data_IF_138412497018
#
_entry.id   IF_138412497018
#
_cell.length_a   1.000
_cell.length_b   1.000
_cell.length_c   1.000
_cell.angle_alpha   90.00
_cell.angle_beta   90.00
_cell.angle_gamma   90.00
#
_symmetry.space_group_name_H-M   'P 1'
#
loop_
_entity.id
_entity.type
_entity.pdbx_description
1 polymer ?
#
# COMPACT_ATOMS: atom_id res chain seq x y z
N UNK A 1 0.59 2.40 44.76
CA UNK A 1 0.48 1.35 43.83
C UNK A 1 0.94 2.08 42.60
N UNK A 2 2.07 2.67 42.08
CA UNK A 2 2.22 3.58 41.01
C UNK A 2 2.15 2.85 39.52
N UNK A 3 1.45 4.34 39.26
CA UNK A 3 0.92 3.05 37.55
C UNK A 3 2.06 3.45 36.82
N UNK A 4 3.13 2.42 36.63
CA UNK A 4 4.00 2.50 35.52
C UNK A 4 3.23 2.94 34.16
N UNK A 5 3.68 3.56 33.76
CA UNK A 5 3.39 4.27 32.94
C UNK A 5 4.02 3.24 31.62
N UNK A 6 3.45 2.47 30.40
CA UNK A 6 3.60 1.76 29.51
C UNK A 6 4.43 2.66 28.28
N UNK A 7 5.72 2.36 28.33
CA UNK A 7 6.19 3.32 27.32
C UNK A 7 5.67 2.74 26.26
N UNK A 8 5.20 3.37 24.93
CA UNK A 8 4.99 3.26 23.70
C UNK A 8 6.02 3.34 22.81
N UNK A 9 7.12 2.24 22.18
CA UNK A 9 8.24 2.52 21.72
C UNK A 9 8.11 3.48 20.61
N UNK A 10 6.73 2.91 19.20
CA UNK A 10 6.22 3.37 18.23
C UNK A 10 5.95 4.44 18.39
N UNK A 11 5.10 5.12 19.28
CA UNK A 11 5.14 6.95 19.50
C UNK A 11 6.26 7.92 19.83
N UNK A 12 7.07 7.45 20.75
CA UNK A 12 8.49 7.97 20.78
C UNK A 12 8.96 8.18 19.38
N UNK A 13 9.15 6.45 18.86
CA UNK A 13 10.30 6.86 17.31
C UNK A 13 9.27 7.39 16.04
N UNK A 14 7.79 7.43 16.27
CA UNK A 14 6.94 8.45 15.49
C UNK A 14 7.34 10.04 15.68
N UNK A 15 7.47 10.33 17.06
CA UNK A 15 7.58 11.75 17.39
C UNK A 15 9.14 12.07 16.44
N UNK A 16 10.01 11.52 17.16
CA UNK A 16 11.32 11.46 16.47
C UNK A 16 11.22 11.92 14.89
N UNK A 17 10.82 11.32 14.21
CA UNK A 17 10.06 11.40 12.89
C UNK A 17 9.31 12.46 12.55
N UNK A 18 8.91 12.46 13.35
CA UNK A 18 7.67 13.84 12.84
C UNK A 18 8.69 15.07 12.74
N UNK A 19 10.13 15.19 13.19
CA UNK A 19 10.60 16.63 13.06
C UNK A 19 11.90 16.38 11.76
N UNK A 20 11.94 15.97 10.86
CA UNK A 20 12.90 15.30 9.88
C UNK A 20 12.62 14.88 8.67
N UNK A 21 12.89 14.82 7.65
CA UNK A 21 13.01 14.07 6.66
C UNK A 21 12.55 12.50 6.42
N UNK A 22 11.98 12.09 5.81
CA UNK A 22 11.75 10.45 6.02
C UNK A 22 12.75 9.87 5.48
N UNK A 23 14.06 10.26 4.98
CA UNK A 23 14.88 9.52 4.48
C UNK A 23 16.26 9.33 5.85
N UNK A 24 16.46 10.66 6.81
CA UNK A 24 17.01 11.23 7.64
C UNK A 24 17.15 9.83 8.47
N UNK A 25 18.84 9.64 8.34
CA UNK A 25 19.13 8.78 9.61
C UNK A 25 19.34 8.81 10.95
N UNK A 26 18.95 8.03 12.25
CA UNK A 26 19.04 8.25 13.51
C UNK A 26 20.71 8.86 13.92
N UNK A 27 20.86 9.78 13.91
CA UNK A 27 21.92 10.58 14.74
C UNK A 27 22.43 9.30 16.36
N UNK A 28 24.17 9.45 16.31
CA UNK A 28 24.63 8.46 17.74
C UNK A 28 23.78 9.36 18.95
N UNK A 29 23.83 10.88 18.80
CA UNK A 29 23.43 11.50 19.78
C UNK A 29 21.88 11.01 20.28
N UNK A 30 20.51 11.03 19.24
CA UNK A 30 19.29 10.48 19.55
C UNK A 30 19.30 9.26 19.56
N UNK A 31 20.42 8.46 19.44
CA UNK A 31 20.45 6.84 19.65
C UNK A 31 20.67 6.39 21.25
N UNK A 32 21.82 7.51 21.52
CA UNK A 32 21.94 7.24 22.78
C UNK A 32 21.00 8.07 23.98
N UNK A 33 20.04 8.84 23.84
CA UNK A 33 18.91 9.27 24.31
C UNK A 33 17.80 8.81 24.52
N UNK A 34 16.69 9.33 24.43
CA UNK A 34 15.22 8.92 24.32
C UNK A 34 14.86 7.42 23.52
N UNK A 35 15.63 7.39 22.55
CA UNK A 35 15.38 6.15 21.35
C UNK A 35 16.35 5.08 21.82
N UNK A 36 17.37 4.78 23.12
CA UNK A 36 17.70 4.01 23.63
C UNK A 36 16.15 3.10 24.04
N UNK A 37 15.65 3.98 24.89
CA UNK A 37 14.85 2.95 25.80
C UNK A 37 13.77 2.81 24.79
N UNK A 38 13.03 3.32 24.17
CA UNK A 38 12.43 3.37 22.97
C UNK A 38 12.44 1.95 22.10
N UNK A 39 13.83 1.39 21.67
CA UNK A 39 14.46 0.07 21.43
C UNK A 39 14.31 -0.58 22.25
N UNK A 40 15.10 -0.64 23.61
CA UNK A 40 15.08 -1.54 24.61
C UNK A 40 13.72 -2.05 25.05
N UNK A 41 12.51 -1.30 24.97
CA UNK A 41 11.39 -1.38 25.35
C UNK A 41 10.27 -2.57 24.15
N UNK A 42 11.11 -2.16 23.12
CA UNK A 42 10.30 -2.67 21.90
C UNK A 42 11.44 -4.03 21.54
N UNK A 43 12.11 -4.38 21.43
CA UNK A 43 12.59 -5.30 21.44
C UNK A 43 12.24 -5.98 23.16
N UNK A 44 12.45 -6.06 23.86
CA UNK A 44 11.74 -6.58 25.05
C UNK A 44 9.99 -7.46 24.65
N UNK A 45 9.17 -6.68 24.22
CA UNK A 45 7.92 -6.99 24.09
C UNK A 45 7.98 -7.84 22.69
N UNK A 46 8.76 -7.78 21.68
CA UNK A 46 9.37 -8.59 20.28
C UNK A 46 8.40 -9.89 20.55
N UNK A 47 7.45 -10.34 19.41
CA UNK A 47 7.34 -11.81 19.46
C UNK A 47 7.50 -12.28 18.26
N UNK A 48 7.85 -11.60 17.26
CA UNK A 48 7.95 -11.73 15.85
C UNK A 48 8.99 -12.99 15.67
N UNK A 49 8.86 -12.78 14.02
CA UNK A 49 10.37 -14.00 13.61
C UNK A 49 11.31 -13.72 12.99
N UNK A 50 11.38 -12.58 13.50
CA UNK A 50 12.39 -12.05 12.05
C UNK A 50 13.71 -12.52 13.10
N UNK A 51 14.93 -13.04 11.97
CA UNK A 51 16.06 -13.19 13.13
C UNK A 51 16.72 -12.73 13.64
N UNK A 52 16.73 -11.38 12.94
CA UNK A 52 17.85 -10.34 13.78
C UNK A 52 17.27 -9.79 15.25
N UNK A 53 16.07 -9.88 14.82
CA UNK A 53 15.16 -8.95 16.47
C UNK A 53 15.42 -10.24 17.57
N UNK A 54 15.27 -11.52 16.64
CA UNK A 54 15.24 -12.59 18.16
C UNK A 54 16.66 -12.29 18.50
N UNK A 55 17.87 -12.81 17.51
CA UNK A 55 18.96 -12.82 18.15
C UNK A 55 19.72 -12.25 19.10
N UNK A 56 18.71 -10.41 18.34
CA UNK A 56 19.29 -9.13 19.71
C UNK A 56 18.78 -9.56 20.76
N UNK A 57 17.45 -9.54 20.92
CA UNK A 57 16.39 -10.12 22.04
C UNK A 57 17.17 -10.58 22.82
N UNK A 58 17.86 -11.95 22.25
CA UNK A 58 18.57 -13.14 23.31
C UNK A 58 20.22 -12.44 24.15
N UNK A 59 20.66 -11.92 22.88
CA UNK A 59 21.81 -11.18 23.30
C UNK A 59 21.64 -9.90 24.87
N UNK A 60 20.64 -9.14 24.54
CA UNK A 60 20.43 -8.28 25.25
C UNK A 60 20.04 -8.51 26.81
N UNK A 61 19.58 -9.65 27.07
CA UNK A 61 19.41 -9.93 28.34
C UNK A 61 20.61 -10.97 29.08
N UNK A 62 21.64 -10.63 28.18
CA UNK A 62 23.07 -11.12 28.98
C UNK A 62 24.01 -10.32 28.68
N UNK A 63 24.23 -8.92 27.43
CA UNK A 63 25.37 -7.83 27.36
C UNK A 63 24.53 -7.09 27.10
N UNK A 64 24.83 -5.64 26.96
CA UNK A 64 24.42 -4.57 26.34
C UNK A 64 24.01 -4.53 25.14
N UNK A 65 23.26 -3.62 24.71
CA UNK A 65 23.53 -3.32 22.99
C UNK A 65 24.14 -2.10 22.44
N UNK A 66 25.13 -2.58 21.63
CA UNK A 66 26.01 -1.44 20.72
C UNK A 66 24.76 -0.24 20.38
N UNK A 67 25.21 1.12 20.43
CA UNK A 67 24.39 2.21 19.67
C UNK A 67 23.99 1.85 18.01
N UNK A 68 25.34 0.44 17.31
CA UNK A 68 24.59 0.55 15.85
C UNK A 68 23.61 -0.77 16.15
N UNK A 69 23.55 -0.88 17.05
CA UNK A 69 22.02 -2.25 17.43
C UNK A 69 20.69 -1.65 17.34
N UNK A 70 20.98 -0.23 18.66
CA UNK A 70 20.01 0.03 18.87
C UNK A 70 19.36 0.53 17.95
N UNK A 71 20.23 0.97 16.74
CA UNK A 71 20.00 2.00 15.37
C UNK A 71 19.11 1.13 14.79
N UNK A 72 19.35 -0.76 14.54
CA UNK A 72 18.83 -1.51 13.64
C UNK A 72 17.47 -1.46 14.45
N UNK A 73 17.24 -1.64 15.79
CA UNK A 73 16.05 -2.06 16.18
C UNK A 73 15.10 -0.74 15.80
N UNK A 74 15.39 0.89 15.95
CA UNK A 74 14.80 2.35 15.72
C UNK A 74 14.23 1.70 14.33
N UNK A 75 15.16 1.27 13.13
CA UNK A 75 15.22 1.11 11.62
C UNK A 75 13.70 -0.05 11.78
N UNK A 76 13.65 -0.82 12.37
CA UNK A 76 12.67 -1.89 12.49
C UNK A 76 11.12 -1.45 13.09
N UNK A 77 11.11 -0.52 13.91
CA UNK A 77 10.06 0.58 14.39
C UNK A 77 9.68 0.99 13.14
N UNK A 78 10.53 2.30 12.63
CA UNK A 78 10.02 2.79 11.45
C UNK A 78 9.75 2.38 10.20
N UNK A 79 10.19 0.98 10.12
CA UNK A 79 9.39 0.46 8.62
C UNK A 79 8.39 -0.20 9.43
N UNK A 80 8.08 -0.49 10.52
CA UNK A 80 6.55 -1.15 10.98
C UNK A 80 5.45 0.05 11.01
N UNK A 81 6.11 1.40 11.43
CA UNK A 81 5.06 2.26 11.23
C UNK A 81 5.02 3.13 10.05
N UNK A 82 5.50 3.29 9.49
CA UNK A 82 5.47 3.21 7.72
C UNK A 82 4.22 2.37 7.17
N UNK A 83 4.51 0.93 7.54
CA UNK A 83 3.91 0.05 7.04
C UNK A 83 2.24 -0.12 7.54
N UNK A 84 2.05 0.77 8.65
CA UNK A 84 1.00 0.36 9.55
C UNK A 84 0.22 2.30 8.80
N UNK A 85 0.74 3.14 8.99
CA UNK A 85 0.32 4.58 8.30
C UNK A 85 0.44 4.04 6.44
N UNK A 86 0.82 3.13 5.88
CA UNK A 86 0.79 2.64 4.77
C UNK A 86 -0.81 1.90 4.80
N UNK A 87 -1.03 0.93 5.58
CA UNK A 87 -2.29 0.11 5.37
C UNK A 87 -3.29 0.90 6.10
N UNK A 88 -3.17 1.85 7.04
CA UNK A 88 -4.61 3.18 7.65
C UNK A 88 -5.15 3.60 6.07
N UNK A 89 -3.82 4.34 5.17
CA UNK A 89 -4.49 4.93 3.73
C UNK A 89 -4.65 4.01 3.12
N UNK A 90 -4.38 2.60 2.83
CA UNK A 90 -5.18 1.84 2.03
C UNK A 90 -6.42 1.44 2.43
N UNK A 91 -6.89 1.00 3.72
CA UNK A 91 -8.55 1.40 3.75
C UNK A 91 -9.04 2.39 4.15
N UNK A 92 -8.50 3.60 3.48
CA UNK A 92 -9.20 4.80 3.08
C UNK A 92 -9.42 4.60 1.66
N UNK A 93 -8.65 3.72 1.01
CA UNK A 93 -8.52 4.11 -0.27
C UNK A 93 -10.41 3.27 -0.74
N UNK A 94 -10.94 3.71 -1.77
CA UNK A 94 -12.29 3.59 -2.40
C UNK A 94 -11.91 2.13 -2.75
N UNK A 95 -12.52 1.06 -2.41
CA UNK A 95 -12.32 -0.21 -3.38
C UNK A 95 -12.74 -0.48 -4.66
N UNK A 96 -12.10 -0.15 -5.42
CA UNK A 96 -12.15 -0.12 -7.12
C UNK A 96 -12.41 -1.59 -7.22
N UNK A 97 -13.87 -2.23 -8.08
CA UNK A 97 -13.41 -3.89 -8.35
C UNK A 97 -12.46 -3.93 -9.88
N UNK A 98 -12.32 -5.32 -9.22
CA UNK A 98 -11.41 -5.76 -10.69
C UNK A 98 -12.06 -5.29 -12.54
N UNK A 99 -11.24 -4.75 -12.99
CA UNK A 99 -11.19 -4.19 -14.32
C UNK A 99 -10.65 -3.54 -15.11
N UNK A 100 -11.08 -3.07 -16.03
CA UNK A 100 -10.40 -2.01 -16.80
C UNK A 100 -11.42 -0.68 -17.33
N UNK A 101 -10.49 0.29 -17.11
CA UNK A 101 -11.17 1.75 -16.61
C UNK A 101 -10.40 2.93 -17.70
N UNK A 102 -11.15 3.69 -17.98
CA UNK A 102 -10.87 4.89 -19.07
C UNK A 102 -11.24 6.05 -18.09
N UNK A 103 -10.13 6.73 -17.63
CA UNK A 103 -10.43 8.34 -16.94
C UNK A 103 -9.89 9.17 -17.40
N UNK A 104 -9.96 10.50 -17.03
CA UNK A 104 -9.73 11.70 -17.75
C UNK A 104 -8.14 12.11 -16.93
N UNK A 105 -6.89 11.82 -16.86
CA UNK A 105 -5.94 12.26 -16.53
C UNK A 105 -4.82 13.60 -16.58
N UNK A 106 -4.64 14.68 -16.16
CA UNK A 106 -4.34 16.01 -16.60
C UNK A 106 -5.32 16.04 -18.24
N UNK A 107 -6.24 16.62 -18.46
CA UNK A 107 -7.05 16.67 -19.97
C UNK A 107 -6.59 15.46 -20.94
N UNK A 108 -6.04 14.42 -20.58
CA UNK A 108 -5.91 13.33 -21.39
C UNK A 108 -6.75 11.83 -20.96
N UNK A 109 -7.09 11.53 -21.93
CA UNK A 109 -8.08 10.07 -21.81
C UNK A 109 -6.88 9.16 -20.99
N UNK A 110 -7.03 8.57 -20.23
CA UNK A 110 -6.32 6.99 -19.90
C UNK A 110 -6.88 5.93 -19.60
N UNK A 111 -6.16 5.02 -20.14
CA UNK A 111 -6.65 3.47 -19.91
C UNK A 111 -6.08 2.49 -18.29
N UNK A 112 -6.85 1.93 -17.53
CA UNK A 112 -5.60 1.32 -16.29
C UNK A 112 -6.76 0.10 -16.14
N UNK A 113 -5.91 -0.98 -16.08
CA UNK A 113 -6.19 -2.31 -15.36
C UNK A 113 -6.14 -2.26 -14.10
N UNK A 114 -6.89 -2.75 -13.60
CA UNK A 114 -7.19 -2.87 -11.87
C UNK A 114 -7.55 -4.07 -11.54
N UNK A 115 -6.24 -4.91 -10.76
CA UNK A 115 -6.45 -6.33 -10.60
C UNK A 115 -5.91 -6.46 -9.04
N UNK A 116 -6.83 -6.87 -8.09
CA UNK A 116 -7.08 -7.42 -6.34
C UNK A 116 -7.20 -8.83 -6.78
N UNK A 117 -5.75 -9.74 -6.59
CA UNK A 117 -5.72 -11.60 -6.27
C UNK A 117 -6.67 -11.94 -5.21
N UNK A 118 -7.31 -12.32 -5.36
CA UNK A 118 -8.05 -13.21 -3.85
C UNK A 118 -7.59 -14.44 -3.13
N UNK A 119 -6.00 -14.28 -3.50
CA UNK A 119 -5.56 -15.50 -3.49
C UNK A 119 -3.81 -15.47 -3.85
N UNK A 120 -2.94 -16.49 -3.31
CA UNK A 120 -1.64 -16.76 -3.12
C UNK A 120 -0.65 -15.28 -2.27
N UNK A 121 0.67 -15.28 -2.66
CA UNK A 121 1.28 -14.14 -2.14
C UNK A 121 0.77 -12.87 -1.95
N UNK A 122 0.11 -12.41 -2.81
CA UNK A 122 -0.24 -11.11 -3.75
C UNK A 122 -2.12 -11.06 -3.06
N UNK A 123 -2.55 -11.97 -1.96
CA UNK A 123 -4.23 -11.86 -1.61
C UNK A 123 -3.66 -9.90 -1.25
N UNK A 124 -5.55 -9.72 -1.56
CA UNK A 124 -5.82 -8.39 -1.07
C UNK A 124 -4.87 -7.15 -1.76
N UNK A 125 -3.74 -7.71 -2.45
CA UNK A 125 -3.09 -6.45 -3.01
C UNK A 125 -3.24 -6.03 -4.37
N UNK A 126 -4.18 -4.69 -4.15
CA UNK A 126 -4.32 -4.14 -6.17
C UNK A 126 -3.52 -3.56 -6.44
N UNK A 127 -3.39 -4.07 -7.87
CA UNK A 127 -2.35 -3.66 -8.91
C UNK A 127 -3.09 -3.12 -9.48
N UNK A 128 -2.13 -1.55 -10.09
CA UNK A 128 -2.51 -0.88 -11.55
C UNK A 128 -1.67 -0.70 -12.26
N UNK A 129 -2.28 -1.09 -13.67
CA UNK A 129 -1.64 -0.62 -14.49
C UNK A 129 -1.90 0.11 -15.44
N UNK A 130 -1.12 1.13 -16.48
CA UNK A 130 -1.77 1.96 -17.59
C UNK A 130 -1.17 0.69 -18.97
N UNK A 131 -2.36 1.15 -19.52
CA UNK A 131 -2.27 0.26 -21.03
C UNK A 131 -2.13 2.10 -21.69
N UNK A 132 -0.91 1.73 -22.36
CA UNK A 132 -0.42 2.48 -23.06
C UNK A 132 -0.74 2.86 -24.76
N UNK A 133 -1.54 0.92 -25.18
CA UNK A 133 -1.49 0.81 -26.50
C UNK A 133 -0.76 -0.71 -27.16
N UNK A 134 -0.43 -0.74 -28.40
CA UNK A 134 -0.01 -2.57 -28.97
C UNK A 134 0.19 -3.06 -27.57
N UNK A 135 -0.61 -3.52 -27.12
CA UNK A 135 -0.75 -4.96 -25.89
C UNK A 135 -0.01 -4.42 -24.62
N UNK A 136 0.23 -3.26 -24.48
CA UNK A 136 1.51 -2.95 -23.62
C UNK A 136 0.88 -2.42 -21.88
N UNK A 137 1.38 -3.24 -21.22
CA UNK A 137 0.85 -2.68 -19.63
C UNK A 137 1.58 -2.44 -18.95
N UNK A 138 2.02 -1.21 -18.21
CA UNK A 138 3.03 -0.89 -17.52
C UNK A 138 2.48 -0.68 -15.94
N UNK A 139 2.87 -1.11 -15.52
CA UNK A 139 2.59 -1.05 -13.52
C UNK A 139 2.59 0.12 -13.14
N UNK A 140 1.31 0.96 -12.51
CA UNK A 140 1.79 2.24 -11.42
C UNK A 140 2.84 1.82 -10.49
N UNK A 141 3.99 2.85 -10.72
CA UNK A 141 4.70 2.61 -9.29
C UNK A 141 4.61 3.69 -8.32
N UNK A 142 4.22 3.14 -7.24
CA UNK A 142 4.36 4.18 -6.17
C UNK A 142 2.87 4.00 -5.68
N UNK A 143 2.64 4.44 -4.55
CA UNK A 143 1.62 4.39 -3.85
C UNK A 143 0.71 5.46 -3.93
N UNK A 144 1.01 6.70 -4.09
CA UNK A 144 0.34 7.74 -3.56
C UNK A 144 -0.36 7.87 -5.34
N UNK A 145 0.78 7.60 -6.47
CA UNK A 145 -0.17 7.47 -7.78
C UNK A 145 -1.07 6.72 -8.18
N UNK A 146 -0.80 5.33 -7.57
CA UNK A 146 -1.77 4.47 -7.77
C UNK A 146 -2.98 4.55 -6.98
N UNK A 147 -3.12 5.29 -5.55
CA UNK A 147 -4.37 5.54 -4.76
C UNK A 147 -5.07 6.75 -5.70
N UNK A 148 -4.04 7.98 -6.18
CA UNK A 148 -4.62 8.78 -6.55
C UNK A 148 -5.44 8.86 -7.82
N UNK A 149 -5.12 7.43 -8.68
CA UNK A 149 -5.77 6.56 -9.82
C UNK A 149 -6.92 6.03 -9.68
N UNK A 150 -6.86 5.32 -8.89
CA UNK A 150 -8.27 4.32 -7.35
C UNK A 150 -9.29 5.64 -7.31
N UNK A 151 -8.48 6.58 -6.72
CA UNK A 151 -9.69 7.48 -6.18
C UNK A 151 -10.04 7.88 -7.11
N UNK A 152 -9.73 8.42 -8.45
CA UNK A 152 -10.38 9.15 -9.94
C UNK A 152 -11.27 8.36 -10.34
N UNK A 153 -11.12 6.89 -10.36
CA UNK A 153 -11.94 6.23 -10.93
C UNK A 153 -13.01 5.39 -9.83
N UNK A 154 -12.62 5.57 -8.85
CA UNK A 154 -14.38 5.33 -7.94
C UNK A 154 -15.02 6.66 -7.98
N UNK A 155 -14.64 7.83 -8.14
CA UNK A 155 -15.39 8.78 -8.37
C UNK A 155 -16.03 8.80 -10.25
N UNK A 156 -16.18 7.86 -10.46
CA UNK A 156 -16.29 7.79 -12.48
C UNK A 156 -17.18 6.49 -12.58
N UNK A 157 -18.32 6.99 -12.26
CA UNK A 157 -18.98 5.66 -12.40
C UNK A 157 -19.15 5.01 -13.80
N UNK A 158 -18.73 5.80 -15.16
CA UNK A 158 -18.83 5.51 -16.66
C UNK A 158 -17.25 4.93 -16.97
N UNK A 159 -16.35 5.06 -16.25
CA UNK A 159 -15.18 4.57 -16.08
C UNK A 159 -14.84 3.17 -17.23
N UNK A 160 -15.65 2.49 -16.70
CA UNK A 160 -15.74 0.61 -16.80
C UNK A 160 -16.23 0.73 -18.52
N UNK A 161 -17.05 1.12 -18.27
CA UNK A 161 -17.69 1.47 -19.31
C UNK A 161 -17.40 1.94 -21.01
N UNK A 162 -16.75 3.24 -20.28
CA UNK A 162 -16.01 3.87 -21.08
C UNK A 162 -15.02 3.27 -21.77
N UNK A 163 -14.25 2.45 -21.02
CA UNK A 163 -13.07 1.82 -21.24
C UNK A 163 -13.53 0.32 -22.54
N UNK A 164 -14.94 0.45 -22.32
CA UNK A 164 -14.89 -0.82 -23.60
C UNK A 164 -15.77 -0.20 -24.53
N UNK A 165 -16.30 1.15 -24.99
CA UNK A 165 -16.67 2.26 -25.98
C UNK A 165 -15.38 2.05 -26.71
N UNK A 166 -14.52 3.04 -26.18
CA UNK A 166 -12.75 3.49 -27.15
C UNK A 166 -12.44 2.13 -27.28
N UNK A 167 -12.32 1.47 -26.58
CA UNK A 167 -11.14 -0.30 -27.06
C UNK A 167 -11.86 -1.01 -27.81
N UNK A 168 -13.24 -1.28 -27.75
CA UNK A 168 -14.15 -2.32 -28.32
C UNK A 168 -14.36 -3.54 -27.45
N UNK A 169 -13.50 -3.81 -26.15
CA UNK A 169 -13.67 -4.64 -24.95
C UNK A 169 -14.07 -5.13 -23.95
N UNK A 170 -14.72 -5.63 -23.22
CA UNK A 170 -15.67 -5.75 -21.85
C UNK A 170 -14.67 -5.02 -20.95
N UNK A 171 -14.99 -3.64 -20.26
CA UNK A 171 -14.63 -3.38 -19.05
C UNK A 171 -14.20 -4.34 -18.23
N UNK A 172 -14.99 -5.18 -17.92
CA UNK A 172 -14.87 -6.06 -16.69
C UNK A 172 -14.30 -7.36 -16.96
N UNK A 173 -14.24 -7.90 -18.11
CA UNK A 173 -13.52 -9.47 -18.57
C UNK A 173 -12.39 -9.02 -19.13
N UNK A 174 -12.39 -7.81 -20.33
CA UNK A 174 -11.67 -7.45 -21.87
C UNK A 174 -11.76 -8.33 -22.65
N UNK A 175 -12.87 -9.74 -22.78
CA UNK A 175 -13.41 -9.92 -23.93
C UNK A 175 -13.75 -8.99 -25.21
N UNK A 176 -13.47 -9.18 -26.34
CA UNK A 176 -13.89 -8.64 -27.50
C UNK A 176 -15.32 -7.89 -27.46
N UNK A 177 -16.11 -7.24 -27.69
CA UNK A 177 -17.41 -6.60 -27.86
C UNK A 177 -17.52 -6.64 -28.93
N UNK A 178 -18.42 -7.72 -29.69
CA UNK A 178 -19.17 -8.50 -30.84
C UNK A 178 -19.99 -7.75 -31.48
N UNK A 179 -21.09 -7.39 -30.95
CA UNK A 179 -22.31 -6.64 -31.24
C UNK A 179 -22.58 -5.44 -30.71
N UNK A 180 -23.75 -4.78 -31.58
CA UNK A 180 -23.69 -3.60 -31.05
C UNK A 180 -23.94 -3.07 -30.05
N UNK A 181 -25.04 -3.19 -29.44
CA UNK A 181 -25.53 -3.35 -28.08
C UNK A 181 -24.62 -3.39 -27.01
N UNK A 182 -23.55 -4.28 -26.83
CA UNK A 182 -22.29 -4.91 -26.00
C UNK A 182 -21.52 -3.32 -26.34
N UNK A 183 -21.02 -3.15 -27.95
CA UNK A 183 -20.63 -1.80 -28.25
C UNK A 183 -20.76 -0.77 -27.25
N UNK A 184 -22.25 -0.03 -27.58
CA UNK A 184 -22.51 0.82 -26.94
C UNK A 184 -22.19 1.09 -25.61
N UNK A 185 -22.60 -0.63 -24.74
CA UNK A 185 -22.54 -0.56 -23.52
C UNK A 185 -21.27 -0.16 -22.83
N UNK A 186 -20.40 -0.80 -24.28
CA UNK A 186 -18.64 -1.17 -23.17
C UNK A 186 -18.99 -2.03 -22.65
N UNK A 187 -19.96 -2.88 -22.24
CA UNK A 187 -19.58 -3.93 -21.28
C UNK A 187 -20.68 -4.67 -21.63
N UNK A 188 -20.55 -6.30 -21.89
CA UNK A 188 -21.00 -7.99 -22.48
C UNK A 188 -22.17 -8.03 -21.37
N UNK A 189 -23.12 -8.85 -22.16
CA UNK A 189 -24.43 -9.23 -21.38
C UNK A 189 -24.15 -9.95 -19.90
N UNK A 190 -23.20 -10.78 -20.21
CA UNK A 190 -23.17 -11.28 -19.21
C UNK A 190 -22.41 -10.54 -17.70
N UNK A 191 -21.56 -9.98 -18.30
CA UNK A 191 -20.77 -8.60 -17.41
C UNK A 191 -21.87 -7.63 -16.76
N UNK A 192 -22.68 -7.59 -17.44
CA UNK A 192 -23.92 -6.44 -17.24
C UNK A 192 -24.86 -7.37 -16.07
N UNK A 193 -25.12 -8.24 -16.61
CA UNK A 193 -25.91 -9.31 -15.36
C UNK A 193 -25.21 -9.92 -14.10
N UNK A 194 -23.69 -10.06 -13.85
CA UNK A 194 -23.01 -9.94 -12.83
C UNK A 194 -22.88 -8.72 -12.07
N UNK A 195 -22.78 -7.64 -12.70
CA UNK A 195 -22.98 -6.55 -11.69
C UNK A 195 -24.18 -5.77 -11.16
N UNK A 196 -25.11 -6.41 -11.99
CA UNK A 196 -26.35 -6.34 -11.07
C UNK A 196 -27.21 -4.60 -11.74
N UNK A 197 -26.93 -4.85 -12.94
CA UNK A 197 -26.95 -3.52 -13.85
C UNK A 197 -27.89 -3.69 -14.63
#
# INVERSE_FOLDING_TARGET
MSNVSTIDPKAIVRDALLSRDIDDKFTNEEVNTMLTTAGMAFLKDYTGGFDYLVDLKAKSRKFGLSTGQIRGILNCIRAEILREGQRELADEATPVANGRYAINVDGKLRFFHVNTPSEGRWDGYTFVKEFIGGGNEFPIKGRESRNRILGRISQDSDSLARYGRELGVCGVCGRPLTDTPSREAGIGPVCIQKLGM
#
